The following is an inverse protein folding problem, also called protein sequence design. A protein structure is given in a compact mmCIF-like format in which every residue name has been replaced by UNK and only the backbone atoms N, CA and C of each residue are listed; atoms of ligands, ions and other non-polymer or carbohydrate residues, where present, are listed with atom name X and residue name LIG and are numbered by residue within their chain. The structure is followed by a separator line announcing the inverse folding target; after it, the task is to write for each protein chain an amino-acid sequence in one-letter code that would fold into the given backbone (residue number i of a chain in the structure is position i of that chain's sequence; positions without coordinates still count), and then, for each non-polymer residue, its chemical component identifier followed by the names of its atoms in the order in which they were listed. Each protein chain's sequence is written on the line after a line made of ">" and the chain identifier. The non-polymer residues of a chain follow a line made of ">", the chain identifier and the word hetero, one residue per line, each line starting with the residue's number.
data_IF_518270405235
#
_entry.id   IF_518270405235
#
_cell.length_a   1.000
_cell.length_b   1.000
_cell.length_c   1.000
_cell.angle_alpha   90.00
_cell.angle_beta   90.00
_cell.angle_gamma   90.00
#
_symmetry.space_group_name_H-M   'P 1'
#
loop_
_entity.id
_entity.type
_entity.pdbx_description
1 polymer ?
#
# COMPACT_ATOMS: atom_id res chain seq x y z
N UNK A 1 -77.51 22.99 -22.20
CA UNK A 1 -77.90 21.54 -21.51
C UNK A 1 -76.56 20.96 -20.82
N UNK A 2 -76.41 20.82 -19.48
CA UNK A 2 -75.23 20.19 -18.70
C UNK A 2 -73.82 20.42 -18.95
N UNK A 3 -73.32 21.01 -18.31
CA UNK A 3 -71.63 21.28 -18.37
C UNK A 3 -71.21 20.02 -17.56
N UNK A 4 -70.50 19.01 -18.05
CA UNK A 4 -69.54 18.11 -17.02
C UNK A 4 -68.00 18.26 -16.88
N UNK A 5 -68.07 18.70 -15.48
CA UNK A 5 -66.52 18.97 -14.95
C UNK A 5 -65.87 17.77 -15.00
N UNK A 6 -64.71 17.27 -16.08
CA UNK A 6 -63.90 16.15 -15.47
C UNK A 6 -62.93 16.53 -14.59
N UNK A 7 -62.55 16.38 -13.46
CA UNK A 7 -61.31 16.53 -12.85
C UNK A 7 -60.40 15.70 -13.37
N UNK A 8 -59.52 15.67 -14.23
CA UNK A 8 -58.36 15.07 -14.51
C UNK A 8 -57.85 15.08 -13.00
N UNK A 9 -57.47 13.84 -12.62
CA UNK A 9 -56.29 13.68 -11.55
C UNK A 9 -54.88 13.43 -11.85
N UNK A 10 -54.12 14.25 -11.95
CA UNK A 10 -53.05 14.54 -12.09
C UNK A 10 -51.81 12.92 -11.75
N UNK A 11 -52.08 12.03 -12.06
CA UNK A 11 -51.02 10.92 -11.40
C UNK A 11 -49.64 11.04 -11.15
N UNK A 12 -48.93 11.89 -10.65
CA UNK A 12 -47.55 12.46 -10.69
C UNK A 12 -47.23 11.22 -10.20
N UNK A 13 -46.71 10.27 -11.05
CA UNK A 13 -46.32 9.51 -11.58
C UNK A 13 -44.28 9.90 -10.45
N UNK A 14 -44.24 9.12 -9.22
CA UNK A 14 -42.96 9.45 -8.76
C UNK A 14 -41.97 8.18 -9.64
N UNK A 15 -41.66 9.21 -10.27
CA UNK A 15 -39.99 8.19 -11.09
C UNK A 15 -39.16 8.07 -10.05
N UNK A 16 -38.93 6.90 -10.43
CA UNK A 16 -37.22 5.62 -9.78
C UNK A 16 -36.61 7.42 -9.09
N UNK A 17 -36.67 7.63 -7.87
CA UNK A 17 -35.75 8.61 -7.19
C UNK A 17 -34.31 7.36 -7.69
N UNK A 18 -33.48 8.00 -8.13
CA UNK A 18 -32.40 7.42 -8.52
C UNK A 18 -31.45 7.23 -7.06
N UNK A 19 -31.46 5.98 -6.76
CA UNK A 19 -30.83 5.83 -5.35
C UNK A 19 -29.46 6.06 -5.61
N UNK A 20 -29.65 6.88 -4.42
CA UNK A 20 -28.31 7.58 -3.95
C UNK A 20 -27.38 6.21 -4.10
N UNK A 21 -26.16 6.76 -4.64
CA UNK A 21 -24.81 6.13 -4.42
C UNK A 21 -24.21 5.59 -3.44
N UNK A 22 -24.64 3.98 -3.55
CA UNK A 22 -24.12 3.67 -2.02
C UNK A 22 -22.05 3.84 -2.04
N UNK A 23 -22.10 4.22 -0.90
CA UNK A 23 -20.48 4.73 -0.28
C UNK A 23 -19.31 3.39 -0.92
N UNK A 24 -19.10 3.47 -2.13
CA UNK A 24 -18.15 2.91 -2.47
C UNK A 24 -16.78 3.88 -3.03
N UNK A 25 -16.96 5.25 -2.20
CA UNK A 25 -15.76 6.18 -2.78
C UNK A 25 -15.69 7.08 -1.73
N UNK A 26 -14.68 6.84 -1.01
CA UNK A 26 -13.92 7.79 0.05
C UNK A 26 -12.91 8.86 -0.67
N UNK A 27 -12.79 9.81 -0.58
CA UNK A 27 -11.87 10.60 -1.05
C UNK A 27 -10.07 10.10 -1.31
N UNK A 28 -9.24 10.08 -1.88
CA UNK A 28 -8.11 10.03 -2.57
C UNK A 28 -7.33 9.72 -0.90
N UNK A 29 -7.66 11.20 -0.36
CA UNK A 29 -6.73 11.19 1.46
C UNK A 29 -7.65 10.11 1.62
N UNK A 30 -8.82 10.46 1.99
CA UNK A 30 -9.59 9.09 2.94
C UNK A 30 -8.76 7.50 2.75
N UNK A 31 -9.31 7.18 1.62
CA UNK A 31 -8.08 5.93 1.59
C UNK A 31 -6.19 5.65 1.77
N UNK A 32 -5.88 6.75 1.21
CA UNK A 32 -4.51 7.16 2.17
C UNK A 32 -4.19 6.80 3.59
N UNK A 33 -5.35 7.26 4.27
CA UNK A 33 -5.17 7.30 5.54
C UNK A 33 -5.40 5.68 6.01
N UNK A 34 -6.30 5.29 5.59
CA UNK A 34 -7.05 4.31 5.91
C UNK A 34 -5.85 3.19 5.64
N UNK A 35 -5.38 3.25 4.30
CA UNK A 35 -3.81 2.34 3.98
C UNK A 35 -2.77 2.71 4.89
N UNK A 36 -2.21 3.74 5.08
CA UNK A 36 -1.12 3.58 6.35
C UNK A 36 -2.14 3.52 7.26
N UNK A 37 -2.88 3.45 8.07
CA UNK A 37 -3.50 2.82 9.40
C UNK A 37 -2.78 1.51 9.72
N UNK A 38 -3.14 0.57 7.89
CA UNK A 38 -3.19 -0.48 8.01
C UNK A 38 -1.91 -0.92 7.81
N UNK A 39 -0.63 -0.28 7.01
CA UNK A 39 0.37 -0.59 6.70
C UNK A 39 1.19 -0.61 7.52
N UNK A 40 1.61 0.96 8.37
CA UNK A 40 2.38 0.94 9.21
C UNK A 40 2.60 0.00 10.85
N UNK A 41 1.20 -0.55 11.00
CA UNK A 41 1.35 -1.65 12.09
C UNK A 41 2.30 -2.62 11.38
N UNK A 42 2.13 -3.06 10.13
CA UNK A 42 3.14 -4.19 9.50
C UNK A 42 4.02 -3.79 9.31
N UNK A 43 4.67 -2.06 9.09
CA UNK A 43 6.20 -2.18 8.95
C UNK A 43 6.65 -2.98 9.83
N UNK A 44 6.49 -1.64 10.48
CA UNK A 44 6.99 -1.25 12.27
C UNK A 44 7.15 -2.71 12.79
N UNK A 45 6.34 -3.25 13.21
CA UNK A 45 6.19 -4.73 13.99
C UNK A 45 7.18 -5.76 13.35
N UNK A 46 7.26 -5.34 11.81
CA UNK A 46 8.72 -6.73 11.25
C UNK A 46 9.89 -6.10 11.37
N UNK A 47 10.53 -4.85 11.50
CA UNK A 47 11.35 -4.47 11.85
C UNK A 47 12.53 -5.27 11.37
N UNK A 48 12.90 -6.33 12.45
CA UNK A 48 13.55 -7.32 12.81
C UNK A 48 14.27 -8.20 11.76
N UNK A 49 13.03 -8.02 10.97
CA UNK A 49 12.60 -9.18 9.30
C UNK A 49 13.18 -8.33 8.30
N UNK A 50 13.39 -6.72 8.63
CA UNK A 50 13.35 -6.21 7.29
C UNK A 50 15.57 -5.89 6.73
N UNK A 51 15.81 -5.91 6.16
CA UNK A 51 17.18 -5.94 5.39
C UNK A 51 17.39 -3.83 5.48
N UNK A 52 16.24 -3.30 5.03
CA UNK A 52 16.26 -2.23 4.73
C UNK A 52 15.12 -1.22 5.71
N UNK A 53 15.46 -0.12 5.99
CA UNK A 53 14.83 0.72 7.08
C UNK A 53 14.71 2.08 7.08
N UNK A 54 13.60 2.36 7.38
CA UNK A 54 13.45 4.49 7.02
C UNK A 54 12.95 4.56 8.63
N UNK A 55 12.53 6.21 8.71
CA UNK A 55 12.28 6.72 9.75
C UNK A 55 10.63 6.52 9.55
N UNK A 56 10.10 6.22 10.70
CA UNK A 56 8.39 6.38 10.64
C UNK A 56 7.89 7.34 11.10
N UNK A 57 7.26 8.25 10.07
CA UNK A 57 6.79 8.99 10.44
C UNK A 57 5.34 9.16 10.69
N UNK A 58 4.22 8.38 10.44
CA UNK A 58 2.90 8.28 10.32
C UNK A 58 2.13 9.36 9.31
N UNK A 59 2.65 9.12 8.03
CA UNK A 59 2.18 10.92 7.28
C UNK A 59 2.16 9.82 5.71
N UNK A 60 0.82 10.04 4.65
CA UNK A 60 0.93 10.18 3.37
C UNK A 60 1.52 11.29 3.22
N UNK A 61 1.82 11.38 1.92
CA UNK A 61 2.41 12.50 1.35
C UNK A 61 1.67 12.67 0.03
N UNK A 62 1.44 14.15 -0.30
CA UNK A 62 0.41 13.89 -1.60
C UNK A 62 1.54 15.07 -2.34
N UNK A 63 1.11 15.51 -3.81
CA UNK A 63 1.32 16.32 -4.33
C UNK A 63 0.49 16.98 -5.50
N UNK A 64 0.96 18.49 -6.02
CA UNK A 64 -0.73 18.82 -6.98
C UNK A 64 0.20 18.13 -8.18
N UNK A 65 1.13 17.89 -8.56
CA UNK A 65 1.47 17.53 -9.68
C UNK A 65 0.27 16.02 -10.30
N UNK A 66 -0.58 15.15 -8.74
CA UNK A 66 -1.23 14.25 -8.84
C UNK A 66 -2.29 14.40 -9.73
N UNK A 67 -2.94 15.80 -9.46
CA UNK A 67 -4.48 16.19 -9.49
C UNK A 67 -4.59 16.96 -10.66
N UNK A 68 -5.81 16.75 -11.15
CA UNK A 68 -6.54 17.37 -12.49
C UNK A 68 -6.45 18.57 -12.97
N UNK A 69 -5.77 19.76 -13.95
CA UNK A 69 -5.71 20.94 -14.15
C UNK A 69 -7.07 21.37 -13.61
N UNK A 70 -6.74 22.54 -12.76
CA UNK A 70 -7.71 23.39 -11.87
C UNK A 70 -8.56 22.38 -10.84
N UNK A 71 -8.10 21.34 -9.93
CA UNK A 71 -8.57 21.03 -9.05
C UNK A 71 -7.46 21.40 -8.19
N UNK A 72 -7.88 21.87 -7.05
CA UNK A 72 -6.93 22.56 -5.53
C UNK A 72 -6.98 21.88 -4.87
N UNK A 73 -6.14 20.69 -4.69
CA UNK A 73 -5.93 19.95 -3.00
C UNK A 73 -5.64 20.87 -1.65
N UNK A 74 -6.07 22.00 -2.27
CA UNK A 74 -5.73 22.34 -0.84
C UNK A 74 -4.32 22.97 0.31
N UNK A 75 -3.42 22.19 -0.74
CA UNK A 75 -1.70 22.19 -0.44
C UNK A 75 -0.67 23.73 0.00
N UNK A 76 -0.65 23.74 1.61
CA UNK A 76 0.63 24.68 1.08
C UNK A 76 1.57 25.21 0.61
N UNK A 77 1.85 24.18 -0.18
CA UNK A 77 3.23 23.81 -1.25
C UNK A 77 2.84 22.44 -2.05
N UNK A 78 3.83 22.37 -3.16
CA UNK A 78 3.66 21.70 -4.06
C UNK A 78 3.63 20.03 -3.92
N UNK A 79 4.37 19.89 -2.59
CA UNK A 79 4.12 18.41 -1.46
C UNK A 79 3.67 19.07 -0.09
N UNK A 80 2.93 17.97 0.35
CA UNK A 80 2.20 18.04 1.47
C UNK A 80 1.78 16.95 2.10
N UNK A 81 1.71 17.16 3.33
CA UNK A 81 1.27 15.95 4.23
C UNK A 81 -0.10 16.16 4.27
N UNK A 82 -0.72 15.33 3.08
CA UNK A 82 -2.13 14.41 2.95
C UNK A 82 -2.94 14.24 4.25
N UNK A 83 -1.68 13.08 4.72
CA UNK A 83 -2.52 12.36 5.77
C UNK A 83 -1.41 12.88 6.94
N UNK A 84 -2.10 12.78 8.64
CA UNK A 84 -1.06 12.70 9.54
C UNK A 84 -1.81 11.86 10.35
N UNK A 85 -1.00 10.47 10.58
CA UNK A 85 -1.70 9.70 11.85
C UNK A 85 -1.94 10.47 13.03
N UNK A 86 -2.62 10.51 13.98
CA UNK A 86 -2.54 10.48 15.68
C UNK A 86 -1.43 9.76 16.42
N UNK A 87 -0.85 10.72 16.82
CA UNK A 87 0.54 10.03 17.81
C UNK A 87 1.34 9.68 17.38
N UNK A 88 1.58 10.10 15.63
CA UNK A 88 2.91 9.60 15.13
C UNK A 88 4.08 10.28 15.39
N UNK A 89 5.16 10.30 14.60
CA UNK A 89 6.04 10.94 14.97
C UNK A 89 5.93 12.37 14.53
N UNK A 90 5.57 12.77 13.08
CA UNK A 90 4.79 14.02 12.63
C UNK A 90 3.84 14.73 13.82
N UNK A 91 2.73 13.97 13.92
CA UNK A 91 1.89 14.61 14.96
C UNK A 91 2.43 15.34 16.14
N UNK A 92 3.41 14.00 17.00
CA UNK A 92 3.96 15.34 17.94
C UNK A 92 5.22 16.05 17.71
N UNK A 93 5.30 16.17 16.70
CA UNK A 93 6.30 17.53 16.27
C UNK A 93 5.48 18.88 15.27
N UNK A 94 4.22 18.48 15.57
CA UNK A 94 3.10 19.50 15.39
C UNK A 94 3.18 19.83 13.86
N UNK A 95 3.34 18.55 13.27
CA UNK A 95 3.15 18.93 11.86
C UNK A 95 1.30 17.81 11.45
N UNK A 96 0.32 19.04 10.67
CA UNK A 96 -1.05 19.01 10.84
C UNK A 96 -1.06 18.71 9.08
N UNK A 97 -1.96 18.08 8.52
CA UNK A 97 -2.90 17.73 7.35
C UNK A 97 -2.86 19.12 6.53
N UNK A 98 -2.38 18.75 5.49
CA UNK A 98 -1.95 20.13 4.44
C UNK A 98 -0.84 21.01 4.64
N UNK A 99 -0.21 20.60 6.04
CA UNK A 99 1.36 21.36 5.73
C UNK A 99 2.09 21.04 4.60
N UNK A 100 2.77 21.93 4.14
CA UNK A 100 3.68 22.01 2.74
C UNK A 100 4.37 21.32 3.50
N UNK A 101 5.47 20.57 2.60
CA UNK A 101 7.16 20.29 3.10
C UNK A 101 7.84 20.67 1.72
N UNK A 102 8.95 21.41 2.47
CA UNK A 102 9.99 22.70 1.67
C UNK A 102 11.16 21.47 1.39
N UNK A 103 11.78 21.36 2.72
CA UNK A 103 13.12 20.69 2.36
C UNK A 103 13.19 19.12 3.55
N UNK A 104 13.93 18.63 3.32
CA UNK A 104 14.33 17.48 3.71
C UNK A 104 15.88 17.19 4.21
N UNK A 105 16.20 17.17 5.44
CA UNK A 105 17.40 18.13 5.60
C UNK A 105 18.75 19.02 5.22
N UNK A 106 17.76 20.15 5.26
CA UNK A 106 18.35 21.04 4.43
C UNK A 106 18.05 20.85 2.57
N UNK A 107 17.96 19.94 2.21
CA UNK A 107 17.73 19.82 0.74
C UNK A 107 16.32 19.81 0.15
N UNK A 108 16.26 21.63 -0.65
CA UNK A 108 14.87 21.17 -1.17
C UNK A 108 14.32 20.27 -1.50
N UNK A 109 12.76 19.90 -1.47
CA UNK A 109 12.21 18.73 -1.91
C UNK A 109 12.26 19.15 -3.75
N UNK A 110 12.81 18.41 -4.55
CA UNK A 110 13.13 18.54 -5.89
C UNK A 110 12.77 17.26 -6.58
N UNK A 111 13.04 17.42 -7.85
CA UNK A 111 12.45 15.97 -8.93
C UNK A 111 13.86 15.41 -8.75
N UNK A 112 13.85 14.19 -8.13
CA UNK A 112 15.09 13.41 -8.82
C UNK A 112 15.42 12.75 -9.93
N UNK A 113 16.36 12.63 -10.89
CA UNK A 113 16.80 11.85 -12.29
C UNK A 113 15.89 11.07 -12.03
N UNK A 114 16.11 9.62 -11.13
CA UNK A 114 15.56 8.46 -11.74
C UNK A 114 13.86 8.81 -11.68
N UNK A 115 13.70 9.20 -10.57
CA UNK A 115 12.06 9.61 -9.91
C UNK A 115 10.74 10.53 -11.40
N UNK A 116 11.69 10.87 -12.71
CA UNK A 116 11.34 12.13 -13.15
C UNK A 116 9.70 11.94 -14.11
N UNK A 117 9.81 10.50 -14.11
CA UNK A 117 8.46 9.88 -14.59
C UNK A 117 7.22 9.99 -13.36
N UNK A 118 7.68 9.52 -12.39
CA UNK A 118 6.69 9.54 -11.11
C UNK A 118 5.83 10.80 -10.96
N UNK A 119 5.28 11.41 -9.76
CA UNK A 119 4.70 12.40 -9.29
C UNK A 119 6.12 12.99 -7.94
N UNK A 120 5.84 14.36 -8.16
CA UNK A 120 7.10 14.97 -7.06
C UNK A 120 7.17 14.56 -5.78
N UNK A 121 6.16 14.40 -5.04
CA UNK A 121 5.97 13.29 -3.67
C UNK A 121 6.77 12.29 -3.42
N UNK A 122 6.83 11.15 -4.58
CA UNK A 122 7.72 10.09 -4.61
C UNK A 122 9.69 10.59 -4.60
N UNK A 123 9.93 11.99 -4.95
CA UNK A 123 11.32 12.59 -4.51
C UNK A 123 11.56 12.95 -2.91
N UNK A 124 10.17 13.45 -2.83
CA UNK A 124 10.25 14.03 -1.50
C UNK A 124 10.21 12.13 -0.23
N UNK A 125 9.27 11.04 -0.41
CA UNK A 125 9.48 10.45 0.20
C UNK A 125 10.69 9.42 0.05
N UNK A 126 11.34 9.40 -1.21
CA UNK A 126 12.94 8.81 -0.88
C UNK A 126 14.15 9.54 -0.69
N UNK A 127 13.87 10.87 0.00
CA UNK A 127 14.42 11.48 0.52
C UNK A 127 14.64 11.18 2.13
N UNK A 128 13.14 11.51 2.11
CA UNK A 128 13.01 10.76 3.89
C UNK A 128 13.46 9.11 3.88
N UNK A 129 12.96 8.25 3.35
CA UNK A 129 13.19 6.76 3.24
C UNK A 129 14.89 6.55 3.37
N UNK A 130 15.62 7.73 2.92
CA UNK A 130 16.97 7.52 2.49
C UNK A 130 17.61 8.27 3.82
N UNK A 131 17.20 8.82 4.80
CA UNK A 131 17.40 9.06 5.93
C UNK A 131 17.62 7.85 7.08
N UNK A 132 19.08 8.19 7.38
CA UNK A 132 19.24 7.10 8.45
C UNK A 132 18.68 6.83 9.44
N UNK A 133 17.68 6.04 10.72
CA UNK A 133 17.22 5.81 11.67
C UNK A 133 17.99 5.51 12.47
N UNK A 134 17.68 6.76 13.52
CA UNK A 134 18.26 7.03 14.73
C UNK A 134 18.97 8.30 14.71
N UNK A 135 19.09 9.30 13.78
CA UNK A 135 19.44 10.10 13.73
C UNK A 135 18.10 11.27 13.27
N UNK A 136 18.01 12.54 14.12
CA UNK A 136 17.14 13.39 13.99
C UNK A 136 17.01 14.02 12.58
N UNK A 137 15.93 13.26 12.04
CA UNK A 137 15.41 14.14 10.43
C UNK A 137 14.37 15.76 10.64
N UNK A 138 15.75 16.84 9.76
CA UNK A 138 15.02 18.11 10.19
C UNK A 138 14.03 18.03 8.89
N UNK A 139 13.03 18.64 8.99
CA UNK A 139 12.02 18.59 7.65
C UNK A 139 11.94 20.56 7.57
N UNK A 140 11.60 21.33 6.96
CA UNK A 140 11.29 22.64 6.53
C UNK A 140 9.96 22.22 6.30
N UNK A 141 8.58 23.02 6.88
CA UNK A 141 7.51 22.87 6.12
C UNK A 141 7.24 24.13 6.35
N UNK A 142 5.89 24.56 5.51
CA UNK A 142 4.91 25.60 5.65
C UNK A 142 3.78 25.14 6.19
N UNK A 143 3.37 26.22 7.56
CA UNK A 143 1.53 25.88 7.73
C UNK A 143 0.91 27.55 7.74
N UNK A 144 0.35 27.36 6.88
CA UNK A 144 -0.88 28.56 7.05
C UNK A 144 -0.28 30.04 6.73
N UNK A 145 1.08 29.51 5.97
CA UNK A 145 1.89 30.93 5.14
C UNK A 145 3.41 31.16 6.04
N UNK A 146 3.15 30.52 7.28
CA UNK A 146 4.36 30.51 7.48
C UNK A 146 5.34 29.13 8.03
N UNK A 147 6.81 29.27 7.81
CA UNK A 147 7.79 28.40 7.26
C UNK A 147 7.95 28.39 8.61
N UNK A 148 8.78 27.18 9.11
CA UNK A 148 9.56 26.37 10.00
C UNK A 148 10.19 25.34 10.13
N UNK A 149 10.98 25.58 10.17
CA UNK A 149 12.09 24.22 11.08
C UNK A 149 11.35 23.43 11.71
N UNK A 150 11.26 21.73 11.75
CA UNK A 150 10.91 20.67 12.41
C UNK A 150 11.65 19.52 12.32
N UNK A 151 12.00 19.59 13.94
CA UNK A 151 12.68 18.25 14.00
C UNK A 151 12.18 16.98 14.64
N UNK A 152 12.64 15.87 14.26
CA UNK A 152 11.58 14.81 14.49
C UNK A 152 13.02 13.84 15.06
N UNK A 153 12.43 12.64 15.61
CA UNK A 153 13.27 11.89 16.20
C UNK A 153 12.61 10.26 15.87
N UNK A 154 12.02 10.16 14.81
CA UNK A 154 10.88 9.17 14.43
C UNK A 154 11.93 7.69 14.83
N UNK A 155 10.65 6.78 15.12
CA UNK A 155 10.89 5.39 15.04
C UNK A 155 11.62 4.79 14.05
N UNK A 156 12.39 3.42 13.83
CA UNK A 156 12.15 3.24 12.24
C UNK A 156 10.94 1.86 12.18
N UNK A 157 10.93 1.70 10.71
CA UNK A 157 10.20 0.54 9.82
C UNK A 157 10.73 0.14 9.34
N UNK A 158 10.53 -1.00 8.36
CA UNK A 158 10.67 -1.33 7.08
C UNK A 158 10.66 -0.35 6.32
N UNK A 159 11.76 -0.37 4.95
CA UNK A 159 11.69 1.35 4.28
C UNK A 159 10.88 0.58 3.14
N UNK A 160 9.63 0.52 2.81
CA UNK A 160 8.54 0.78 1.87
C UNK A 160 7.47 1.28 2.02
N UNK A 161 7.40 2.97 1.12
CA UNK A 161 6.27 3.52 1.06
C UNK A 161 4.79 2.69 0.78
N UNK A 162 3.59 3.17 1.44
CA UNK A 162 2.39 2.77 0.95
C UNK A 162 1.55 3.37 0.47
N UNK A 163 1.15 3.42 -0.96
CA UNK A 163 0.36 4.64 -1.60
C UNK A 163 -0.73 4.34 -2.29
N UNK A 164 -2.40 4.53 -2.46
CA UNK A 164 -3.03 4.88 -3.16
C UNK A 164 -2.51 5.71 -4.34
N UNK A 165 -2.99 4.47 -5.52
CA UNK A 165 -3.38 5.13 -6.99
C UNK A 165 -4.26 5.59 -6.98
N UNK A 166 -4.86 6.76 -7.86
CA UNK A 166 -5.72 8.06 -7.47
C UNK A 166 -6.78 7.22 -8.80
N UNK A 167 -6.51 6.09 -9.60
CA UNK A 167 -7.15 5.57 -10.65
C UNK A 167 -8.07 4.18 -10.14
N UNK A 168 -9.40 3.95 -10.89
CA UNK A 168 -10.41 2.83 -10.26
C UNK A 168 -9.91 1.73 -10.64
N UNK A 169 -8.70 1.18 -11.07
CA UNK A 169 -8.12 0.51 -11.15
C UNK A 169 -8.22 -1.22 -10.10
N UNK A 170 -8.10 -2.15 -10.50
CA UNK A 170 -7.85 -3.40 -9.32
C UNK A 170 -6.74 -4.19 -8.83
N UNK A 171 -5.70 -3.32 -9.46
CA UNK A 171 -3.95 -3.35 -9.50
C UNK A 171 -3.76 -3.37 -8.04
N UNK A 172 -2.57 -4.38 -7.46
CA UNK A 172 -1.38 -4.06 -6.71
C UNK A 172 -0.69 -4.19 -7.03
N UNK A 173 0.85 -3.22 -7.03
CA UNK A 173 1.76 -3.67 -7.50
C UNK A 173 3.07 -3.10 -6.34
N UNK A 174 4.14 -3.71 -5.97
CA UNK A 174 5.52 -2.88 -6.07
C UNK A 174 6.63 -2.86 -6.96
N UNK A 175 7.51 -2.17 -6.72
CA UNK A 175 8.82 -1.69 -7.31
C UNK A 175 9.99 -2.21 -6.05
N UNK A 176 9.50 -2.47 -5.02
CA UNK A 176 10.73 -2.65 -4.25
C UNK A 176 10.78 -1.72 -2.93
N UNK A 177 10.23 -0.41 -3.12
CA UNK A 177 10.26 0.86 -2.21
C UNK A 177 8.85 1.73 -2.08
N UNK A 178 8.16 0.91 -3.00
CA UNK A 178 7.21 1.83 -2.86
C UNK A 178 5.51 0.21 -3.26
N UNK A 179 5.07 0.08 -2.24
CA UNK A 179 3.44 -0.77 -2.67
C UNK A 179 2.24 0.30 -3.16
N UNK A 180 1.79 0.14 -4.01
CA UNK A 180 0.70 1.05 -4.33
C UNK A 180 -0.55 -0.43 -4.75
N UNK A 181 -1.67 0.62 -4.50
CA UNK A 181 -2.94 -0.20 -4.20
C UNK A 181 -3.88 0.78 -4.90
N UNK A 182 -4.11 0.21 -6.65
CA UNK A 182 -5.25 1.01 -7.12
C UNK A 182 -6.74 1.46 -5.80
N UNK A 183 -7.42 2.79 -5.76
CA UNK A 183 -8.42 3.20 -5.11
C UNK A 183 -9.20 2.51 -5.23
N UNK A 184 -9.73 1.82 -6.96
CA UNK A 184 -10.50 0.93 -6.70
C UNK A 184 -10.38 -0.53 -6.07
N UNK A 185 -9.40 -1.02 -6.17
CA UNK A 185 -8.84 -2.12 -5.31
C UNK A 185 -9.17 -2.05 -3.98
N UNK A 186 -8.36 -0.80 -3.15
CA UNK A 186 -8.97 -0.42 -1.81
C UNK A 186 -10.33 -0.34 -1.39
N UNK A 187 -11.30 0.83 -2.13
CA UNK A 187 -12.56 0.60 -2.54
C UNK A 187 -13.42 -0.40 -2.25
N UNK A 188 -12.97 -1.48 -3.05
CA UNK A 188 -13.79 -3.20 -2.58
C UNK A 188 -13.69 -3.70 -1.29
N UNK A 189 -12.17 -3.93 -0.90
CA UNK A 189 -11.38 -4.53 -0.26
C UNK A 189 -11.74 -4.28 1.31
N UNK A 190 -11.75 -5.01 1.63
CA UNK A 190 -11.59 -4.88 3.79
C UNK A 190 -10.84 -4.78 4.46
N UNK A 191 -10.62 -4.20 5.33
CA UNK A 191 -9.28 -3.98 5.90
C UNK A 191 -8.36 -5.12 6.14
N UNK A 192 -8.59 -6.43 6.11
CA UNK A 192 -8.09 -7.69 6.27
C UNK A 192 -7.39 -7.48 5.30
N UNK A 193 -8.38 -8.02 3.95
CA UNK A 193 -7.46 -8.47 2.69
C UNK A 193 -6.86 -7.25 2.18
N UNK A 194 -6.99 -6.17 2.62
CA UNK A 194 -5.60 -4.88 2.39
C UNK A 194 -4.42 -5.26 3.15
N UNK A 195 -5.10 -5.88 4.21
CA UNK A 195 -3.32 -6.30 5.23
C UNK A 195 -2.76 -7.21 4.69
N UNK A 196 -3.73 -8.48 3.92
CA UNK A 196 -3.00 -9.84 3.25
C UNK A 196 -2.31 -9.11 2.15
N UNK A 197 -2.47 -8.43 1.26
CA UNK A 197 -2.35 -7.84 -0.01
C UNK A 197 -1.11 -7.12 0.52
N UNK A 198 -0.65 -6.00 1.22
CA UNK A 198 0.14 -5.56 1.95
C UNK A 198 1.32 -6.21 2.63
N UNK A 199 0.82 -7.44 3.14
CA UNK A 199 1.77 -8.24 3.59
C UNK A 199 2.44 -8.81 2.94
N UNK A 200 1.71 -9.74 1.67
CA UNK A 200 2.25 -10.35 0.53
C UNK A 200 3.46 -9.75 -0.16
N UNK A 201 3.04 -8.26 -0.43
CA UNK A 201 3.56 -7.45 -1.29
C UNK A 201 4.86 -6.86 -0.87
N UNK A 202 4.70 -6.60 1.05
CA UNK A 202 6.13 -6.58 2.10
C UNK A 202 6.85 -7.46 1.71
N UNK A 203 6.65 -9.02 2.17
CA UNK A 203 7.27 -10.05 1.91
C UNK A 203 8.07 -10.06 0.16
N UNK A 204 7.54 -9.82 -0.24
CA UNK A 204 8.54 -9.64 -1.77
C UNK A 204 9.64 -8.89 -1.66
N UNK A 205 9.42 -7.48 -0.92
CA UNK A 205 10.31 -6.66 -0.44
C UNK A 205 11.54 -7.35 0.81
N UNK A 206 10.69 -7.84 1.21
CA UNK A 206 12.12 -8.29 2.90
C UNK A 206 12.58 -9.81 2.05
N UNK A 207 12.23 -10.45 1.12
CA UNK A 207 13.07 -11.53 0.17
C UNK A 207 13.72 -11.49 -0.72
N UNK A 208 13.48 -9.86 -1.19
CA UNK A 208 14.42 -9.36 -2.09
C UNK A 208 13.91 -10.08 -3.48
N UNK A 209 12.96 -10.86 -3.70
CA UNK A 209 12.37 -11.32 -4.73
C UNK A 209 12.76 -10.41 -6.36
N UNK A 210 12.76 -8.75 -6.56
CA UNK A 210 13.12 -8.44 -7.08
C UNK A 210 13.91 -8.83 -7.97
N UNK A 211 15.21 -8.56 -7.11
CA UNK A 211 16.87 -8.91 -7.04
C UNK A 211 17.07 -9.85 -7.76
N UNK A 212 16.71 -10.75 -6.72
CA UNK A 212 16.13 -12.49 -7.51
C UNK A 212 15.92 -13.10 -9.08
N UNK A 213 15.18 -12.46 -8.98
CA UNK A 213 14.26 -12.40 -10.34
C UNK A 213 15.12 -11.83 -11.68
N UNK A 214 16.01 -10.25 -11.31
CA UNK A 214 16.71 -9.82 -11.94
C UNK A 214 17.64 -10.40 -12.65
N UNK A 215 18.71 -11.26 -11.27
CA UNK A 215 19.88 -11.76 -10.92
C UNK A 215 19.54 -13.07 -12.07
N UNK A 216 18.61 -13.64 -12.13
CA UNK A 216 18.25 -14.95 -12.78
C UNK A 216 18.09 -14.58 -13.97
N UNK A 217 18.01 -13.57 -14.94
CA UNK A 217 18.03 -12.54 -16.16
C UNK A 217 16.42 -12.97 -16.61
N UNK A 218 15.67 -13.22 -15.45
CA UNK A 218 13.51 -13.22 -15.59
C UNK A 218 13.52 -11.38 -15.68
N UNK A 219 12.96 -11.04 -17.11
CA UNK A 219 12.91 -9.80 -17.54
C UNK A 219 11.34 -9.69 -17.44
N UNK A 220 10.74 -8.87 -17.24
CA UNK A 220 9.28 -8.29 -17.34
C UNK A 220 8.51 -8.41 -19.13
N UNK A 221 9.17 -8.62 -19.95
CA UNK A 221 9.38 -8.86 -21.42
C UNK A 221 8.28 -9.85 -21.54
N UNK A 222 7.99 -9.96 -23.15
CA UNK A 222 7.15 -10.99 -23.26
C UNK A 222 7.38 -12.19 -23.38
N UNK A 223 9.02 -13.06 -22.71
CA UNK A 223 9.30 -14.07 -22.32
C UNK A 223 9.15 -14.05 -20.82
N UNK A 224 8.46 -13.26 -20.08
CA UNK A 224 8.67 -13.64 -18.39
C UNK A 224 7.29 -14.69 -17.88
N UNK A 225 6.57 -15.40 -19.29
CA UNK A 225 5.36 -16.01 -19.09
C UNK A 225 5.60 -17.22 -19.57
N UNK A 226 7.24 -17.69 -19.64
CA UNK A 226 6.91 -19.18 -20.39
C UNK A 226 7.88 -19.77 -19.46
N UNK A 227 8.02 -21.03 -19.64
CA UNK A 227 9.07 -21.85 -18.63
C UNK A 227 9.71 -21.85 -17.29
N UNK A 228 11.07 -21.74 -17.34
CA UNK A 228 11.65 -20.56 -16.43
C UNK A 228 11.37 -20.24 -15.21
N UNK A 229 11.01 -18.74 -16.41
CA UNK A 229 10.47 -17.55 -15.45
C UNK A 229 9.28 -18.01 -15.13
N UNK A 230 8.44 -18.39 -15.18
CA UNK A 230 7.12 -19.52 -14.80
C UNK A 230 7.25 -19.55 -13.05
N UNK A 231 8.65 -21.01 -13.24
CA UNK A 231 8.66 -21.45 -12.38
C UNK A 231 9.47 -20.67 -11.34
N UNK A 232 10.57 -19.86 -11.58
CA UNK A 232 10.74 -18.58 -10.60
C UNK A 232 10.14 -17.57 -10.02
N UNK A 233 9.32 -17.22 -10.96
CA UNK A 233 8.05 -16.03 -10.31
C UNK A 233 7.19 -17.16 -9.12
N UNK A 234 6.46 -18.51 -9.74
CA UNK A 234 6.26 -19.02 -8.63
C UNK A 234 6.85 -19.57 -7.31
N UNK A 235 8.07 -19.65 -7.47
CA UNK A 235 8.62 -19.75 -5.87
C UNK A 235 8.69 -18.62 -5.16
N UNK A 236 8.75 -17.64 -5.99
CA UNK A 236 8.78 -16.25 -5.33
C UNK A 236 7.32 -15.76 -4.68
N UNK A 237 6.15 -16.15 -5.08
CA UNK A 237 4.49 -16.03 -4.82
C UNK A 237 4.75 -17.32 -3.69
N UNK A 238 5.11 -18.21 -3.93
CA UNK A 238 5.23 -19.07 -2.37
C UNK A 238 6.04 -18.72 -1.25
N UNK A 239 6.89 -18.22 -2.05
CA UNK A 239 7.49 -17.71 -0.69
C UNK A 239 7.06 -16.61 -0.05
N UNK A 240 6.56 -15.34 -1.18
CA UNK A 240 5.89 -14.50 -0.52
C UNK A 240 4.80 -15.09 0.79
N UNK A 241 3.62 -15.66 0.03
CA UNK A 241 2.60 -15.72 0.89
C UNK A 241 3.17 -16.41 2.07
N UNK A 242 4.10 -17.42 2.32
CA UNK A 242 4.47 -18.02 3.59
C UNK A 242 5.01 -16.99 4.01
N UNK A 243 5.62 -16.26 3.99
CA UNK A 243 6.48 -15.01 4.58
C UNK A 243 5.26 -14.08 5.37
N UNK A 244 4.12 -14.02 4.51
CA UNK A 244 2.97 -12.82 4.78
C UNK A 244 2.06 -12.90 5.81
N UNK A 245 2.20 -14.50 6.41
CA UNK A 245 1.41 -14.91 7.71
C UNK A 245 2.20 -13.96 9.03
N UNK A 246 3.52 -14.31 8.94
CA UNK A 246 4.58 -14.27 10.02
C UNK A 246 3.89 -12.29 10.02
N UNK A 247 4.35 -11.46 8.71
CA UNK A 247 3.97 -11.02 9.15
C UNK A 247 2.68 -9.67 9.96
N UNK A 248 2.13 -10.70 9.19
CA UNK A 248 0.39 -10.70 9.92
C UNK A 248 0.33 -10.69 11.45
N UNK A 249 0.89 -11.72 11.61
CA UNK A 249 1.20 -12.05 12.78
C UNK A 249 2.22 -10.83 14.09
N UNK A 250 3.24 -11.14 13.46
CA UNK A 250 4.27 -9.56 13.92
C UNK A 250 2.92 -8.89 14.45
N UNK A 251 2.50 -8.05 13.15
CA UNK A 251 1.66 -7.18 13.42
C UNK A 251 0.26 -6.74 14.52
N UNK A 252 0.43 -8.20 15.28
CA UNK A 252 -0.79 -8.36 16.29
C UNK A 252 -2.51 -8.80 15.60
N UNK A 253 -2.18 -9.03 13.77
CA UNK A 253 -3.35 -9.31 12.87
C UNK A 253 -3.82 -11.05 13.01
N UNK A 254 -4.86 -11.33 12.75
CA UNK A 254 -5.00 -12.66 12.74
C UNK A 254 -4.04 -13.28 11.61
N UNK A 255 -2.63 -13.73 11.82
CA UNK A 255 -2.47 -14.75 10.51
C UNK A 255 -3.64 -15.52 9.56
N UNK A 256 -4.28 -15.97 10.54
CA UNK A 256 -5.50 -16.68 9.11
C UNK A 256 -6.14 -16.03 8.33
N UNK A 257 -6.27 -14.29 8.35
CA UNK A 257 -6.47 -13.31 7.65
C UNK A 257 -5.78 -13.51 5.66
N UNK A 258 -4.74 -14.11 5.58
CA UNK A 258 -4.01 -14.42 4.39
C UNK A 258 -4.70 -15.42 3.57
N UNK A 259 -5.02 -16.85 4.58
CA UNK A 259 -5.89 -17.81 3.72
C UNK A 259 -7.06 -17.50 3.57
N UNK A 260 -8.23 -16.41 4.35
CA UNK A 260 -9.14 -15.88 4.43
C UNK A 260 -9.02 -15.23 2.96
N UNK A 261 -8.17 -14.34 2.73
CA UNK A 261 -8.25 -13.66 1.44
C UNK A 261 -8.28 -14.46 0.23
N UNK A 262 -7.64 -15.55 0.10
CA UNK A 262 -7.55 -16.43 -1.12
C UNK A 262 -8.94 -17.19 -1.00
N UNK A 263 -9.83 -17.61 -0.26
CA UNK A 263 -10.97 -17.84 -0.32
C UNK A 263 -12.04 -16.67 -0.51
N UNK A 264 -11.66 -15.30 -0.07
CA UNK A 264 -13.09 -14.49 -0.55
C UNK A 264 -12.79 -14.27 -2.38
N UNK A 265 -14.22 -13.52 -2.44
CA UNK A 265 -13.88 -13.21 -4.03
C UNK A 265 -13.42 -12.75 -4.59
N UNK A 266 -12.86 -11.52 -3.56
CA UNK A 266 -11.50 -10.57 -4.36
C UNK A 266 -10.24 -11.42 -4.41
N UNK A 267 -9.97 -12.03 -3.76
CA UNK A 267 -8.73 -13.30 -3.53
C UNK A 267 -8.80 -14.00 -4.92
N UNK A 268 -10.20 -14.60 -5.05
CA UNK A 268 -10.66 -15.46 -6.41
C UNK A 268 -10.56 -14.85 -7.69
N UNK A 269 -10.84 -13.37 -7.42
CA UNK A 269 -10.95 -12.38 -8.77
C UNK A 269 -9.67 -12.07 -9.10
N UNK A 270 -8.65 -11.71 -7.97
CA UNK A 270 -6.93 -11.47 -8.21
C UNK A 270 -6.10 -12.47 -8.86
N UNK A 271 -6.23 -13.57 -7.81
CA UNK A 271 -6.08 -15.15 -8.27
C UNK A 271 -6.33 -15.65 -9.40
N UNK A 272 -7.65 -15.10 -10.37
CA UNK A 272 -8.29 -15.35 -11.54
C UNK A 272 -8.23 -14.25 -12.64
N UNK A 273 -7.36 -13.31 -12.70
CA UNK A 273 -7.39 -12.09 -13.64
C UNK A 273 -6.53 -12.54 -14.67
N UNK A 274 -7.16 -12.79 -16.45
CA UNK A 274 -7.28 -12.83 -17.69
C UNK A 274 -5.75 -13.77 -18.14
N UNK A 275 -4.84 -13.99 -17.27
CA UNK A 275 -4.01 -14.98 -17.42
C UNK A 275 -4.20 -16.52 -16.33
N UNK A 276 -4.72 -17.20 -16.83
CA UNK A 276 -4.90 -18.78 -16.38
C UNK A 276 -3.44 -19.26 -17.05
N UNK A 277 -2.77 -19.05 -16.18
CA UNK A 277 -1.23 -20.11 -16.37
C UNK A 277 -1.76 -20.72 -15.41
N UNK A 278 -1.83 -22.29 -15.90
CA UNK A 278 -1.84 -23.58 -14.67
C UNK A 278 -0.53 -23.55 -13.87
N UNK A 279 0.25 -22.75 -13.84
CA UNK A 279 1.62 -22.82 -13.19
C UNK A 279 1.42 -22.44 -11.55
N UNK A 280 0.67 -21.44 -11.70
CA UNK A 280 0.31 -20.33 -10.13
C UNK A 280 -1.05 -21.25 -9.70
N UNK A 281 -0.66 -21.79 -7.95
CA UNK A 281 -1.36 -22.14 -7.59
C UNK A 281 -2.61 -21.87 -7.27
N UNK A 282 -3.78 -22.93 -6.92
CA UNK A 282 -5.03 -22.17 -7.15
C UNK A 282 -4.68 -21.45 -5.91
N UNK A 283 -6.09 -20.42 -5.79
CA UNK A 283 -6.48 -19.64 -4.37
C UNK A 283 -6.74 -20.89 -3.32
N UNK A 284 -7.37 -21.70 -3.30
CA UNK A 284 -7.48 -22.74 -2.24
C UNK A 284 -6.09 -23.18 -2.06
N UNK A 285 -5.32 -24.10 -3.19
CA UNK A 285 -3.75 -24.26 -2.81
C UNK A 285 -2.99 -23.68 -2.28
N UNK A 286 -3.22 -22.53 -1.99
CA UNK A 286 -2.16 -20.93 -1.82
C UNK A 286 -2.78 -20.82 -0.06
N UNK A 287 -4.29 -21.19 -0.26
CA UNK A 287 -4.82 -20.81 1.11
C UNK A 287 -4.43 -22.18 2.05
N UNK A 288 -4.53 -23.62 1.74
CA UNK A 288 -3.79 -24.43 2.45
C UNK A 288 -2.29 -24.85 2.90
N UNK A 289 -1.67 -23.91 1.53
CA UNK A 289 -0.48 -23.34 2.17
C UNK A 289 0.23 -23.46 3.37
N UNK A 290 -0.46 -21.67 3.20
CA UNK A 290 -0.39 -20.70 4.24
C UNK A 290 -0.88 -21.19 6.08
N UNK A 291 -2.57 -22.20 5.84
CA UNK A 291 -2.22 -23.05 6.83
C UNK A 291 -1.24 -23.87 7.37
N UNK A 292 -0.92 -24.53 6.48
CA UNK A 292 0.21 -24.98 6.90
C UNK A 292 1.89 -25.06 7.57
N UNK A 293 1.98 -23.25 6.89
CA UNK A 293 2.75 -22.53 7.23
C UNK A 293 2.28 -21.76 9.31
N UNK A 294 1.17 -21.49 9.06
CA UNK A 294 0.80 -21.29 10.23
C UNK A 294 0.70 -22.35 11.53
N UNK A 295 0.32 -23.20 11.32
CA UNK A 295 0.18 -24.75 12.35
C UNK A 295 1.68 -24.95 12.14
N UNK A 296 2.72 -25.10 11.60
CA UNK A 296 4.25 -25.23 11.61
C UNK A 296 5.24 -24.40 12.17
N UNK A 297 4.63 -22.88 12.31
CA UNK A 297 5.71 -22.00 12.91
C UNK A 297 5.33 -20.74 13.51
N UNK A 298 3.67 -20.61 13.39
CA UNK A 298 3.19 -19.72 14.33
C UNK A 298 2.62 -20.11 15.53
N UNK A 299 2.56 -21.80 15.98
CA UNK A 299 2.25 -22.07 17.37
C UNK A 299 2.79 -21.58 18.93
N UNK A 300 4.40 -20.76 18.62
CA UNK A 300 4.71 -20.27 19.72
C UNK A 300 4.50 -18.73 20.16
N UNK A 301 3.13 -18.17 18.72
CA UNK A 301 3.34 -17.19 19.15
C UNK A 301 3.92 -16.19 18.60
N UNK A 302 3.36 -14.75 18.50
CA UNK A 302 4.78 -13.73 17.61
C UNK A 302 5.43 -12.74 19.16
N UNK A 303 6.48 -12.36 18.47
CA UNK A 303 7.19 -12.13 17.51
C UNK A 303 7.68 -13.64 16.34
N UNK A 304 7.38 -13.89 15.38
CA UNK A 304 7.71 -14.84 14.67
C UNK A 304 8.64 -14.46 13.91
N UNK A 305 9.64 -15.20 13.97
CA UNK A 305 11.40 -15.00 13.16
C UNK A 305 11.19 -16.34 11.92
N UNK A 306 10.94 -16.09 10.72
CA UNK A 306 10.84 -17.61 10.10
C UNK A 306 11.84 -17.26 9.61
N UNK A 307 13.34 -18.23 10.03
CA UNK A 307 14.46 -18.06 9.71
C UNK A 307 14.68 -19.21 8.10
N UNK A 308 13.53 -20.16 7.84
CA UNK A 308 13.53 -20.90 6.90
C UNK A 308 13.50 -19.93 5.74
N UNK A 309 12.70 -19.55 5.68
CA UNK A 309 12.64 -18.01 4.55
C UNK A 309 13.49 -17.05 4.34
N UNK A 310 13.86 -16.76 5.88
CA UNK A 310 14.50 -15.49 5.64
C UNK A 310 16.00 -15.21 5.14
N UNK A 311 16.58 -17.32 5.35
CA UNK A 311 17.46 -18.16 4.74
C UNK A 311 17.47 -17.65 3.22
N UNK A 312 16.58 -17.77 2.64
CA UNK A 312 16.34 -17.55 1.42
C UNK A 312 16.71 -16.04 0.48
N UNK A 313 16.48 -15.65 1.51
CA UNK A 313 16.64 -13.41 0.96
C UNK A 313 18.05 -13.58 -0.27
N UNK A 314 18.96 -14.29 0.58
CA UNK A 314 20.31 -14.35 -0.24
C UNK A 314 20.44 -15.27 -1.45
N UNK A 315 19.77 -16.12 -1.69
CA UNK A 315 20.05 -17.01 -2.40
C UNK A 315 19.53 -17.03 -3.80
N UNK A 316 19.76 -17.32 -5.02
CA UNK A 316 19.12 -17.60 -6.78
C UNK A 316 17.78 -18.28 -6.42
N UNK A 317 16.86 -17.41 -6.80
CA UNK A 317 15.26 -18.78 -7.21
C UNK A 317 16.20 -19.61 -7.92
N UNK A 318 15.68 -20.29 -7.76
CA UNK A 318 15.86 -22.29 -8.56
C UNK A 318 14.74 -22.59 -9.18
#
# INVERSE_FOLDING_TARGET
>A
MKISNLVAAALMAAGPAVAQDAPAAGSLRAQDERLLRIAEPILASNLALCDRTMPRLGVALQSTDQYAAGQDPGFAAPVAFAVVLPQSAAAQAGIAPNDGLLSVNRQPVAKRAELQASPLRDSAFAAIAEHAVGEPLRLEVVSRGARREVVLNPPAECRILAEILADSGTTARSDGRVIQISRGLAARATDGEIAAIFAHELAHSILRHRDRLSAADVSKGLGGEFGRDRRLNREAEIEADRLSVHLLANAGLDPATAPAFWRSPLGKQIGGGLFRSRVYPSPEARAQQLEREIADYLSGGPPSYPGHLLAQRGRPLE
#
